data_IF_476806455676
#
_entry.id   IF_476806455676
#
_cell.length_a   1.000
_cell.length_b   1.000
_cell.length_c   1.000
_cell.angle_alpha   90.00
_cell.angle_beta   90.00
_cell.angle_gamma   90.00
#
_symmetry.space_group_name_H-M   'P 1'
#
loop_
_entity.id
_entity.type
_entity.pdbx_description
1 polymer ?
#
# COMPACT_ATOMS: atom_id res chain seq x y z
N UNK A 1 -20.50 -27.00 10.42
CA UNK A 1 -19.17 -26.56 10.63
C UNK A 1 -19.24 -25.62 9.73
N UNK A 2 -19.79 -25.66 8.34
CA UNK A 2 -20.14 -24.49 7.68
C UNK A 2 -20.91 -23.19 7.70
N UNK A 3 -22.11 -23.12 8.84
CA UNK A 3 -22.58 -22.05 9.07
C UNK A 3 -22.38 -20.83 10.23
N UNK A 4 -21.21 -21.23 10.58
CA UNK A 4 -19.89 -20.19 11.76
C UNK A 4 -19.25 -19.26 10.83
N UNK A 5 -18.75 -20.24 9.74
CA UNK A 5 -18.10 -18.92 8.93
C UNK A 5 -18.43 -18.02 8.21
N UNK A 6 -19.71 -18.29 7.95
CA UNK A 6 -20.85 -17.43 7.10
C UNK A 6 -21.08 -15.99 8.51
N UNK A 7 -21.34 -16.26 9.92
CA UNK A 7 -21.40 -15.23 10.10
C UNK A 7 -20.40 -14.64 10.97
N UNK A 8 -19.23 -15.30 11.12
CA UNK A 8 -17.84 -14.15 11.53
C UNK A 8 -17.51 -13.36 10.13
N UNK A 9 -17.70 -13.73 8.99
CA UNK A 9 -17.43 -12.97 7.99
C UNK A 9 -18.69 -11.57 7.72
N UNK A 10 -19.73 -11.54 8.28
CA UNK A 10 -20.38 -10.90 8.11
C UNK A 10 -20.00 -9.69 9.49
N UNK A 11 -19.67 -10.46 10.35
CA UNK A 11 -19.27 -9.43 11.25
C UNK A 11 -18.06 -8.35 11.19
N UNK A 12 -17.39 -9.21 10.85
CA UNK A 12 -15.70 -8.63 10.12
C UNK A 12 -16.00 -7.36 8.77
N UNK A 13 -17.05 -7.77 8.12
CA UNK A 13 -17.66 -6.32 7.25
C UNK A 13 -18.43 -5.00 7.59
N UNK A 14 -19.21 -5.24 9.10
CA UNK A 14 -20.13 -4.64 9.49
C UNK A 14 -19.04 -3.84 10.16
N UNK A 15 -17.75 -4.21 10.65
CA UNK A 15 -17.13 -3.68 12.36
C UNK A 15 -16.11 -2.63 10.72
N UNK A 16 -15.76 -3.29 9.78
CA UNK A 16 -15.08 -2.30 8.87
C UNK A 16 -15.79 -1.39 8.44
N UNK A 17 -17.20 -1.20 8.26
CA UNK A 17 -18.25 0.05 7.98
C UNK A 17 -18.27 0.68 8.86
N UNK A 18 -18.83 0.50 10.05
CA UNK A 18 -18.68 1.33 11.14
C UNK A 18 -17.20 2.38 11.26
N UNK A 19 -16.33 1.70 11.48
CA UNK A 19 -15.13 2.22 11.94
C UNK A 19 -14.60 3.51 10.47
N UNK A 20 -15.27 2.95 9.68
CA UNK A 20 -14.75 4.28 8.56
C UNK A 20 -16.23 5.53 8.41
N UNK A 21 -17.17 5.15 9.24
CA UNK A 21 -18.16 5.85 9.23
C UNK A 21 -17.78 7.23 10.41
N UNK A 22 -17.10 7.04 11.47
CA UNK A 22 -16.48 7.44 12.59
C UNK A 22 -15.61 8.17 12.60
N UNK A 23 -14.39 7.47 11.41
CA UNK A 23 -13.36 8.25 10.96
C UNK A 23 -13.90 9.37 9.81
N UNK A 24 -14.79 9.59 9.12
CA UNK A 24 -15.08 10.51 8.12
C UNK A 24 -15.97 11.26 9.16
N UNK A 25 -16.84 11.35 10.16
CA UNK A 25 -17.50 12.27 10.81
C UNK A 25 -16.60 13.16 11.80
N UNK A 26 -15.50 12.48 12.25
CA UNK A 26 -14.23 13.11 13.04
C UNK A 26 -13.14 13.49 12.17
N UNK A 27 -12.63 13.68 10.90
CA UNK A 27 -12.43 13.77 9.87
C UNK A 27 -12.84 15.39 9.42
N UNK A 28 -14.23 15.29 9.29
CA UNK A 28 -15.17 16.41 8.51
C UNK A 28 -14.96 17.30 10.26
N UNK A 29 -15.14 17.19 11.28
CA UNK A 29 -15.25 17.76 12.31
C UNK A 29 -14.01 18.64 12.49
N UNK A 30 -12.99 17.59 12.66
CA UNK A 30 -11.34 18.65 12.56
C UNK A 30 -11.54 19.38 11.07
N UNK A 31 -11.59 18.74 10.08
CA UNK A 31 -11.48 20.08 9.12
C UNK A 31 -12.30 21.44 9.02
N UNK A 32 -13.59 21.07 9.87
CA UNK A 32 -14.38 22.07 9.78
C UNK A 32 -13.55 23.24 10.87
N UNK A 33 -13.27 22.90 11.92
CA UNK A 33 -12.58 23.62 13.07
C UNK A 33 -11.37 24.18 12.34
N UNK A 34 -10.44 23.49 11.82
CA UNK A 34 -9.51 24.15 11.29
C UNK A 34 -9.91 24.97 9.86
N UNK A 35 -10.45 25.09 9.42
CA UNK A 35 -11.19 26.29 8.14
C UNK A 35 -11.15 27.63 9.16
N UNK A 36 -12.59 27.20 10.08
CA UNK A 36 -12.47 28.15 10.89
C UNK A 36 -11.72 29.17 11.66
N UNK A 37 -10.85 28.38 12.59
CA UNK A 37 -9.44 28.84 13.11
C UNK A 37 -8.61 29.88 11.60
N UNK A 38 -8.58 29.16 11.01
CA UNK A 38 -7.66 29.50 9.38
C UNK A 38 -8.48 31.07 9.16
N UNK A 39 -10.01 30.99 9.29
CA UNK A 39 -10.71 32.17 8.86
C UNK A 39 -10.28 32.86 9.96
N UNK A 40 -10.40 33.02 10.88
CA UNK A 40 -10.21 33.88 12.18
C UNK A 40 -9.06 34.82 12.37
N UNK A 41 -7.50 33.46 11.70
CA UNK A 41 -6.52 34.28 12.10
C UNK A 41 -6.22 34.46 10.83
N UNK A 42 -7.32 34.24 9.53
CA UNK A 42 -7.03 35.51 8.35
C UNK A 42 -8.12 37.04 8.24
N UNK A 43 -8.61 37.13 9.56
CA UNK A 43 -9.25 38.23 9.72
C UNK A 43 -8.72 38.74 11.08
N UNK A 44 -8.14 38.38 11.61
CA UNK A 44 -6.94 38.89 12.80
C UNK A 44 -6.02 39.77 12.12
N UNK A 45 -5.40 39.58 11.00
CA UNK A 45 -4.21 39.91 10.72
C UNK A 45 -4.54 41.90 11.01
N UNK A 46 -4.02 42.06 11.94
CA UNK A 46 -2.48 43.22 11.85
C UNK A 46 -2.56 43.68 13.26
N UNK A 47 -1.51 43.94 13.98
CA UNK A 47 -0.92 44.38 15.01
C UNK A 47 -0.93 42.98 16.28
N UNK A 48 0.24 42.34 16.43
CA UNK A 48 1.63 43.41 17.32
C UNK A 48 2.88 42.50 16.96
N UNK A 49 2.56 40.98 16.38
CA UNK A 49 3.94 39.67 16.36
C UNK A 49 4.47 39.70 14.71
N UNK A 50 6.10 39.50 14.96
CA UNK A 50 7.17 39.87 14.09
C UNK A 50 6.76 38.25 13.29
N UNK A 51 5.88 37.23 13.80
CA UNK A 51 5.62 35.73 13.34
C UNK A 51 4.84 35.99 12.34
N UNK A 52 4.96 35.91 10.83
CA UNK A 52 3.97 36.15 9.50
C UNK A 52 3.66 34.75 9.46
N UNK A 53 3.04 34.08 10.57
CA UNK A 53 2.64 32.68 10.04
C UNK A 53 1.41 32.69 8.55
N UNK A 54 1.81 31.91 7.99
CA UNK A 54 0.94 31.89 6.74
C UNK A 54 -0.18 30.08 7.48
N UNK A 55 -1.36 30.33 7.61
CA UNK A 55 -2.19 29.44 7.99
C UNK A 55 -2.49 28.36 6.69
N UNK A 56 -2.84 29.04 5.72
CA UNK A 56 -3.13 28.40 4.23
C UNK A 56 -2.19 27.32 4.11
N UNK A 57 -0.63 28.15 4.13
CA UNK A 57 0.66 27.33 3.97
C UNK A 57 0.70 26.27 4.56
N UNK A 58 0.58 26.32 6.15
CA UNK A 58 0.70 25.24 6.53
C UNK A 58 -0.60 23.68 6.77
N UNK A 59 -2.01 24.64 6.24
CA UNK A 59 -2.88 23.28 5.96
C UNK A 59 -2.26 22.65 4.84
N UNK A 60 -1.98 23.39 3.60
CA UNK A 60 -1.54 22.85 2.43
C UNK A 60 -0.52 21.54 2.64
N UNK A 61 0.79 21.86 3.52
CA UNK A 61 2.04 21.11 3.77
C UNK A 61 1.24 19.71 4.55
N UNK A 62 -0.18 20.19 5.72
CA UNK A 62 -0.61 18.91 6.40
C UNK A 62 -0.88 17.96 5.63
N UNK A 63 -1.90 18.63 4.82
CA UNK A 63 -2.90 17.64 3.75
C UNK A 63 -1.84 16.96 2.88
N UNK A 64 -0.63 17.90 2.26
CA UNK A 64 0.47 16.70 1.14
C UNK A 64 0.91 15.89 2.48
N UNK A 65 1.38 15.61 3.82
CA UNK A 65 1.57 14.98 4.40
C UNK A 65 0.87 13.91 4.45
N UNK A 66 -0.76 13.91 4.62
CA UNK A 66 -1.46 13.12 4.57
C UNK A 66 -1.14 12.54 3.82
N UNK A 67 -1.21 12.50 2.49
CA UNK A 67 -1.31 12.03 0.96
C UNK A 67 -0.22 11.13 1.31
N UNK A 68 1.36 11.42 1.26
CA UNK A 68 2.11 10.84 1.41
C UNK A 68 1.94 9.88 2.39
N UNK A 69 1.40 10.12 3.22
CA UNK A 69 1.02 8.66 4.64
C UNK A 69 0.18 7.98 3.95
N UNK A 70 -0.49 8.05 3.39
CA UNK A 70 -1.67 6.97 2.38
C UNK A 70 -0.33 6.46 1.21
N UNK A 71 0.34 7.18 0.45
CA UNK A 71 0.94 6.42 -0.40
C UNK A 71 2.20 5.71 0.24
N UNK A 72 2.75 6.05 1.02
CA UNK A 72 3.43 4.94 1.60
C UNK A 72 2.60 3.40 2.58
N UNK A 73 1.04 3.96 3.42
CA UNK A 73 0.60 2.76 3.56
C UNK A 73 0.13 1.52 2.16
N UNK A 74 0.06 2.50 1.57
CA UNK A 74 -0.27 1.58 -0.14
C UNK A 74 1.26 0.58 -0.79
N UNK A 75 1.83 1.33 -0.39
CA UNK A 75 3.46 0.36 -0.86
C UNK A 75 3.63 -0.62 -0.21
N UNK A 76 3.33 -0.03 1.27
CA UNK A 76 3.92 -1.77 2.46
C UNK A 76 2.42 -2.30 2.13
N UNK A 77 1.45 -2.25 1.63
CA UNK A 77 0.71 -3.24 1.09
C UNK A 77 0.44 -4.11 -0.02
N UNK A 78 1.57 -3.03 -1.32
CA UNK A 78 1.52 -3.77 -2.19
C UNK A 78 2.83 -4.99 -2.38
N UNK A 79 3.94 -4.19 -1.50
CA UNK A 79 4.90 -5.20 -0.98
C UNK A 79 4.43 -6.45 -0.51
N UNK A 80 3.36 -6.92 0.68
CA UNK A 80 3.55 -7.72 1.24
C UNK A 80 2.32 -8.43 0.00
N UNK A 81 1.59 -8.08 -0.80
CA UNK A 81 0.83 -8.51 -1.31
C UNK A 81 1.64 -9.39 -2.28
N UNK A 82 2.18 -8.85 -3.52
CA UNK A 82 3.35 -9.39 -4.12
C UNK A 82 4.45 -10.55 -3.47
N UNK A 83 4.77 -10.17 -1.99
CA UNK A 83 5.27 -11.50 -1.33
C UNK A 83 4.62 -12.43 -1.12
N UNK A 84 3.59 -12.62 -0.79
CA UNK A 84 1.99 -12.93 -0.84
C UNK A 84 2.07 -14.07 -1.84
N UNK A 85 1.85 -13.57 -3.34
CA UNK A 85 1.47 -13.60 -4.36
C UNK A 85 2.62 -14.65 -4.92
N UNK A 86 3.63 -14.65 -5.14
CA UNK A 86 5.20 -15.26 -5.40
C UNK A 86 4.78 -16.43 -4.31
N UNK A 87 4.71 -16.20 -2.99
CA UNK A 87 4.74 -17.66 -2.08
C UNK A 87 3.60 -18.59 -2.41
N UNK A 88 2.47 -17.72 -2.99
CA UNK A 88 1.41 -19.01 -3.34
C UNK A 88 1.49 -19.47 -4.72
N UNK A 89 2.60 -18.64 -5.66
CA UNK A 89 2.81 -19.24 -6.90
C UNK A 89 4.22 -20.44 -6.68
N UNK A 90 4.74 -20.28 -5.77
CA UNK A 90 5.89 -21.51 -5.31
C UNK A 90 5.16 -22.63 -4.79
N UNK A 91 3.82 -22.21 -3.98
CA UNK A 91 3.51 -23.44 -3.43
C UNK A 91 2.63 -23.78 -4.37
N UNK A 92 1.60 -23.39 -5.09
CA UNK A 92 0.62 -24.14 -5.66
C UNK A 92 1.54 -24.99 -7.46
N UNK A 93 2.55 -24.26 -7.40
CA UNK A 93 3.49 -25.28 -8.79
C UNK A 93 4.72 -26.21 -8.12
N UNK A 94 4.21 -26.32 -6.89
CA UNK A 94 5.76 -26.93 -6.10
C UNK A 94 6.93 -26.58 -6.16
N UNK A 95 7.41 -25.49 -6.34
CA UNK A 95 8.97 -24.60 -6.53
C UNK A 95 9.10 -24.28 -5.07
N UNK A 96 10.60 -23.80 -5.09
CA UNK A 96 11.32 -23.46 -3.81
C UNK A 96 10.72 -22.21 -3.65
N UNK A 97 10.41 -21.27 -2.66
CA UNK A 97 10.12 -19.98 -2.41
C UNK A 97 11.25 -18.94 -1.98
N UNK A 98 12.44 -20.14 -2.11
CA UNK A 98 13.83 -18.93 -1.83
C UNK A 98 14.09 -18.90 -3.22
N UNK A 99 13.78 -19.62 -4.19
CA UNK A 99 13.98 -19.23 -5.49
C UNK A 99 13.41 -17.29 -6.01
N UNK A 100 12.39 -17.35 -5.32
CA UNK A 100 12.34 -16.02 -5.22
C UNK A 100 12.51 -14.98 -4.24
N UNK A 101 12.96 -13.63 -4.81
CA UNK A 101 13.26 -12.46 -3.65
C UNK A 101 12.83 -11.96 -3.43
N UNK A 102 12.04 -11.57 -1.64
CA UNK A 102 11.41 -11.01 -1.21
C UNK A 102 11.67 -9.55 -0.98
N UNK A 103 10.68 -8.88 -2.13
CA UNK A 103 10.72 -7.28 -1.85
C UNK A 103 10.20 -6.77 0.22
N UNK A 104 10.85 -5.83 0.36
CA UNK A 104 10.90 -5.31 2.11
C UNK A 104 9.96 -3.69 1.59
N UNK A 105 9.87 -3.31 2.90
CA UNK A 105 9.15 -1.72 3.40
C UNK A 105 10.89 -0.85 2.76
N UNK A 106 10.13 -0.20 2.35
CA UNK A 106 11.38 1.15 2.23
C UNK A 106 11.98 0.88 0.93
N UNK A 107 12.36 -0.46 -0.24
CA UNK A 107 12.90 0.13 -1.09
C UNK A 107 12.51 0.79 -2.06
N UNK A 108 13.13 1.66 -2.83
CA UNK A 108 12.86 2.09 -3.88
C UNK A 108 11.91 1.94 -4.69
N UNK A 109 10.82 2.16 -5.33
CA UNK A 109 10.16 1.83 -6.62
C UNK A 109 10.21 1.08 -7.50
N UNK A 110 11.47 1.86 -7.87
CA UNK A 110 12.30 1.13 -9.29
C UNK A 110 12.76 -0.15 -8.83
N UNK A 111 13.66 -0.06 -7.75
CA UNK A 111 14.03 -1.85 -7.05
C UNK A 111 12.76 -2.75 -6.66
N UNK A 112 11.78 -2.37 -6.34
CA UNK A 112 10.25 -2.67 -6.18
C UNK A 112 10.02 -3.68 -7.84
N UNK A 113 9.75 -2.86 -8.68
CA UNK A 113 8.99 -3.02 -10.13
C UNK A 113 10.66 -4.08 -10.70
N UNK A 114 11.57 -3.98 -10.60
CA UNK A 114 12.75 -4.54 -10.60
C UNK A 114 12.39 -5.91 -10.28
N UNK A 115 12.60 -6.16 -9.11
CA UNK A 115 12.69 -7.26 -8.27
C UNK A 115 11.22 -8.17 -8.86
N UNK A 116 10.17 -7.83 -8.94
CA UNK A 116 9.07 -7.85 -9.13
C UNK A 116 8.89 -8.91 -11.16
N UNK A 117 9.54 -7.85 -11.64
CA UNK A 117 9.75 -8.14 -13.50
C UNK A 117 11.16 -9.37 -13.21
N UNK A 118 11.49 -9.66 -12.32
CA UNK A 118 13.01 -10.72 -12.46
C UNK A 118 12.08 -12.10 -11.67
N UNK A 119 11.19 -11.62 -10.57
CA UNK A 119 10.56 -13.39 -9.72
C UNK A 119 9.61 -13.42 -11.06
N UNK A 120 8.73 -12.85 -11.70
CA UNK A 120 7.88 -12.82 -13.02
C UNK A 120 8.76 -14.21 -13.58
N UNK A 121 9.83 -13.19 -14.35
CA UNK A 121 10.87 -14.20 -15.44
C UNK A 121 11.17 -15.43 -14.80
N UNK A 122 11.48 -15.39 -13.57
CA UNK A 122 12.51 -16.35 -12.67
C UNK A 122 11.31 -17.50 -12.48
N UNK A 123 10.03 -17.17 -12.52
CA UNK A 123 8.61 -18.52 -12.47
C UNK A 123 8.42 -19.34 -13.39
N UNK A 124 8.53 -18.10 -15.05
CA UNK A 124 7.96 -18.61 -15.55
C UNK A 124 9.01 -19.94 -16.56
N UNK A 125 10.77 -19.38 -16.12
CA UNK A 125 11.76 -20.14 -16.26
C UNK A 125 11.60 -21.94 -15.44
N UNK A 126 11.47 -21.61 -14.37
CA UNK A 126 11.34 -22.32 -13.02
C UNK A 126 10.29 -23.52 -14.04
N UNK A 127 9.14 -22.90 -14.28
CA UNK A 127 7.72 -23.91 -15.06
C UNK A 127 8.76 -24.61 -16.33
N UNK A 128 8.79 -23.64 -17.20
CA UNK A 128 9.72 -24.01 -18.61
C UNK A 128 10.58 -25.29 -18.24
N UNK A 129 11.49 -25.10 -17.30
CA UNK A 129 12.26 -26.31 -16.73
C UNK A 129 11.62 -27.53 -16.21
N UNK A 130 10.60 -27.28 -15.51
CA UNK A 130 9.80 -28.28 -14.81
C UNK A 130 8.72 -29.11 -15.97
N UNK A 131 8.45 -28.27 -17.23
CA UNK A 131 7.86 -28.77 -18.11
C UNK A 131 8.74 -29.82 -19.33
N UNK A 132 9.79 -29.09 -19.32
CA UNK A 132 10.44 -30.21 -20.34
C UNK A 132 11.25 -30.63 -19.59
N UNK A 133 11.19 -31.11 -18.92
CA UNK A 133 11.58 -32.65 -18.27
C UNK A 133 11.77 -33.86 -19.99
N UNK A 134 11.11 -33.91 -20.57
CA UNK A 134 10.38 -34.62 -21.40
C UNK A 134 11.15 -34.31 -22.58
N UNK A 135 11.47 -32.81 -23.12
CA UNK A 135 12.17 -33.06 -24.47
C UNK A 135 12.44 -31.39 -24.81
N UNK A 136 13.70 -31.47 -25.52
CA UNK A 136 14.52 -30.07 -25.79
C UNK A 136 15.17 -29.05 -24.92
N UNK A 137 16.28 -28.59 -24.76
CA UNK A 137 16.94 -27.43 -25.02
C UNK A 137 16.27 -25.97 -25.31
N UNK A 138 16.32 -25.40 -24.24
CA UNK A 138 16.00 -24.31 -24.25
C UNK A 138 17.48 -23.27 -25.01
N UNK A 139 17.15 -23.09 -25.52
CA UNK A 139 18.34 -22.28 -26.42
C UNK A 139 19.19 -21.22 -25.54
N UNK A 140 20.34 -21.77 -24.75
CA UNK A 140 21.13 -20.84 -24.57
C UNK A 140 22.78 -21.13 -25.66
N UNK A 141 22.18 -20.51 -27.12
CA UNK A 141 22.90 -20.31 -28.05
C UNK A 141 22.63 -19.35 -29.40
N UNK A 142 22.53 -18.11 -28.38
CA UNK A 142 23.78 -17.32 -29.53
C UNK A 142 24.02 -15.22 -29.00
#
# INVERSE_FOLDING_TARGET
MRSCFIILFLIFIAACSENDKENRKTDASFSKEISDRIKLLSKDSVQTDSLKVKPNEVDSIVNTLILLSKDIENISASVNRSNTYFSGLATKYSLSDHEFIKLKNGMHVDAIATILKDNELKFFNLILLKNNRGDALLHSAQ
#
